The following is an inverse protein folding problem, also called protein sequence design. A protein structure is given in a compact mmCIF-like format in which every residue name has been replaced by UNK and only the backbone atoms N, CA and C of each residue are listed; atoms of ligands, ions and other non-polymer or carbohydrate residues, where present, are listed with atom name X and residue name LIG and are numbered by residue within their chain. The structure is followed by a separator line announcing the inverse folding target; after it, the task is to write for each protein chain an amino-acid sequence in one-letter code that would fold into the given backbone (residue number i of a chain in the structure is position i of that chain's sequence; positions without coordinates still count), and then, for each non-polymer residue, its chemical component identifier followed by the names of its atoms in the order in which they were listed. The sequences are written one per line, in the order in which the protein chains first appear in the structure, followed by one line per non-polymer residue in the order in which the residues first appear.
data_IF_601933465420
#
_entry.id   IF_601933465420
#
_cell.length_a   1.000
_cell.length_b   1.000
_cell.length_c   1.000
_cell.angle_alpha   90.00
_cell.angle_beta   90.00
_cell.angle_gamma   90.00
#
_symmetry.space_group_name_H-M   'P 1'
#
loop_
_entity.id
_entity.type
_entity.pdbx_description
1 polymer ?
#
# COMPACT_ATOMS: atom_id res chain seq x y z
N UNK A 1 -41.06 16.67 16.45
CA UNK A 1 -40.56 16.25 17.51
C UNK A 1 -40.67 14.61 17.20
N UNK A 2 -39.89 14.54 16.28
CA UNK A 2 -39.84 12.41 16.33
C UNK A 2 -38.44 11.92 16.98
N UNK A 3 -38.43 11.20 17.66
CA UNK A 3 -37.47 10.18 18.27
C UNK A 3 -36.90 9.71 17.22
N UNK A 4 -35.59 9.73 16.39
CA UNK A 4 -35.14 8.66 15.58
C UNK A 4 -34.80 7.39 16.50
N UNK A 5 -35.28 6.54 16.43
CA UNK A 5 -35.12 5.16 17.40
C UNK A 5 -34.26 4.96 17.67
N UNK A 6 -33.43 4.54 18.35
CA UNK A 6 -31.86 4.58 18.59
C UNK A 6 -31.67 3.01 19.04
N UNK A 7 -32.09 2.80 17.75
CA UNK A 7 -32.05 1.23 17.56
C UNK A 7 -31.27 -0.08 17.72
N UNK A 8 -31.32 -0.23 18.76
CA UNK A 8 -30.47 -1.81 19.60
C UNK A 8 -29.06 -1.80 18.64
N UNK A 9 -28.03 -1.12 19.71
CA UNK A 9 -26.40 -1.54 19.37
C UNK A 9 -26.23 -3.29 19.03
N UNK A 10 -26.05 -3.15 17.98
CA UNK A 10 -26.30 -4.85 18.31
C UNK A 10 -24.60 -5.14 18.10
N UNK A 11 -23.80 -5.82 19.10
CA UNK A 11 -22.85 -6.28 19.28
C UNK A 11 -22.27 -7.17 17.76
N UNK A 12 -21.15 -6.81 17.46
CA UNK A 12 -21.19 -7.58 16.04
C UNK A 12 -21.86 -9.25 15.59
N UNK A 13 -21.20 -10.05 16.31
CA UNK A 13 -21.97 -11.16 16.55
C UNK A 13 -21.60 -11.78 17.76
N UNK A 14 -22.38 -12.95 18.69
CA UNK A 14 -22.23 -13.40 19.89
C UNK A 14 -21.91 -14.63 19.57
N UNK A 15 -22.32 -15.47 18.13
CA UNK A 15 -22.05 -16.46 18.02
C UNK A 15 -22.57 -17.23 16.47
N UNK A 16 -22.19 -18.23 15.89
CA UNK A 16 -21.85 -18.65 14.58
C UNK A 16 -23.23 -18.74 13.80
N UNK A 17 -24.06 -18.40 14.63
CA UNK A 17 -25.47 -18.43 13.67
C UNK A 17 -25.86 -17.02 13.15
N UNK A 18 -25.94 -16.07 13.94
CA UNK A 18 -25.77 -14.42 13.94
C UNK A 18 -25.05 -14.59 12.68
N UNK A 19 -23.59 -14.95 12.87
CA UNK A 19 -22.67 -14.74 11.71
C UNK A 19 -23.04 -15.36 10.68
N UNK A 20 -23.71 -16.63 10.24
CA UNK A 20 -24.07 -16.83 9.41
C UNK A 20 -25.36 -16.07 8.64
N UNK A 21 -26.18 -16.01 9.46
CA UNK A 21 -27.42 -15.20 9.07
C UNK A 21 -26.98 -13.76 8.41
N UNK A 22 -26.53 -13.52 9.10
CA UNK A 22 -25.79 -12.16 8.04
C UNK A 22 -24.84 -12.15 7.10
N UNK A 23 -24.22 -13.31 6.69
CA UNK A 23 -23.35 -13.58 5.71
C UNK A 23 -24.30 -14.03 4.14
N UNK A 24 -25.75 -14.48 4.69
CA UNK A 24 -26.89 -15.21 3.91
C UNK A 24 -27.57 -14.14 3.62
N UNK A 25 -27.84 -12.51 4.75
CA UNK A 25 -28.15 -11.12 4.37
C UNK A 25 -26.93 -10.70 3.14
N UNK A 26 -26.07 -11.07 3.29
CA UNK A 26 -24.56 -10.47 2.18
C UNK A 26 -24.45 -11.59 0.81
N UNK A 27 -25.48 -12.09 0.92
CA UNK A 27 -25.35 -13.01 -0.51
C UNK A 27 -24.51 -14.34 -0.55
N UNK A 28 -24.13 -14.51 0.92
CA UNK A 28 -23.37 -15.70 0.43
C UNK A 28 -23.42 -16.90 0.55
N UNK A 29 -23.09 -18.12 -0.22
CA UNK A 29 -23.87 -19.65 -0.40
C UNK A 29 -22.92 -19.72 1.21
N UNK A 30 -24.05 -19.55 2.40
CA UNK A 30 -23.47 -20.07 3.73
C UNK A 30 -23.96 -21.77 3.82
N UNK A 31 -23.24 -22.46 4.60
CA UNK A 31 -23.64 -23.64 5.14
C UNK A 31 -24.47 -23.51 5.86
N UNK A 32 -25.28 -24.65 5.60
CA UNK A 32 -26.81 -24.91 6.48
C UNK A 32 -26.68 -25.11 7.67
N UNK A 33 -25.90 -26.70 7.76
CA UNK A 33 -25.33 -27.20 9.21
C UNK A 33 -23.97 -26.55 9.69
N UNK A 34 -24.62 -25.84 10.77
CA UNK A 34 -22.85 -25.41 11.91
C UNK A 34 -22.16 -26.22 12.62
N UNK A 35 -22.06 -27.27 11.58
CA UNK A 35 -21.15 -27.99 12.63
C UNK A 35 -19.67 -27.71 13.32
N UNK A 36 -19.43 -28.20 14.37
CA UNK A 36 -18.49 -27.65 15.04
C UNK A 36 -16.99 -28.69 14.32
N UNK A 37 -16.27 -28.51 13.40
CA UNK A 37 -15.50 -28.52 12.63
C UNK A 37 -14.19 -28.49 12.44
N UNK A 38 -13.10 -28.67 13.94
CA UNK A 38 -11.57 -28.03 13.95
C UNK A 38 -10.76 -29.06 13.07
N UNK A 39 -9.84 -27.78 12.26
CA UNK A 39 -9.20 -28.38 11.54
C UNK A 39 -7.87 -29.07 12.11
N UNK A 40 -7.00 -30.15 11.70
CA UNK A 40 -6.05 -30.79 12.03
C UNK A 40 -4.78 -29.94 12.88
N UNK A 41 -4.47 -28.98 12.88
CA UNK A 41 -3.26 -28.43 13.89
C UNK A 41 -2.61 -29.00 14.72
N UNK A 42 -1.79 -28.19 15.08
CA UNK A 42 -0.67 -29.20 16.26
C UNK A 42 -1.65 -28.25 17.60
N UNK A 43 -1.72 -29.53 18.64
CA UNK A 43 -2.07 -29.10 19.54
C UNK A 43 -1.76 -27.95 20.36
N UNK A 44 -0.37 -27.56 20.25
CA UNK A 44 -0.01 -26.08 20.63
C UNK A 44 -1.22 -24.95 20.51
N UNK A 45 -1.56 -25.02 18.98
CA UNK A 45 -2.50 -24.20 18.51
C UNK A 45 -3.71 -24.53 18.95
N UNK A 46 -4.82 -25.81 18.74
CA UNK A 46 -5.77 -26.56 19.16
C UNK A 46 -6.48 -26.15 20.17
N UNK A 47 -5.24 -26.70 21.58
CA UNK A 47 -5.60 -26.04 22.44
C UNK A 47 -6.64 -24.73 22.65
N UNK A 48 -6.24 -24.08 22.41
CA UNK A 48 -6.72 -22.29 22.37
C UNK A 48 -8.16 -21.81 21.87
N UNK A 49 -8.55 -23.39 20.84
CA UNK A 49 -9.82 -23.25 20.25
C UNK A 49 -11.23 -23.62 20.97
N UNK A 50 -12.61 -23.03 20.94
CA UNK A 50 -13.43 -23.99 21.66
C UNK A 50 -14.34 -24.39 20.46
N UNK A 51 -14.85 -23.42 19.79
CA UNK A 51 -15.22 -23.43 18.29
C UNK A 51 -14.23 -23.42 17.11
N UNK A 52 -15.00 -24.13 15.88
CA UNK A 52 -14.34 -23.46 14.79
C UNK A 52 -15.43 -24.16 14.01
N UNK A 53 -16.50 -23.39 13.13
CA UNK A 53 -17.62 -23.64 12.16
C UNK A 53 -17.19 -23.27 10.52
N UNK A 54 -17.22 -23.94 9.54
CA UNK A 54 -17.27 -23.32 8.34
C UNK A 54 -18.56 -22.78 8.29
N UNK A 55 -18.22 -21.53 7.98
CA UNK A 55 -19.70 -20.45 7.72
C UNK A 55 -20.33 -20.10 5.96
N UNK A 56 -19.29 -20.48 5.41
CA UNK A 56 -19.22 -20.31 4.02
C UNK A 56 -18.08 -21.34 3.30
N UNK A 57 -18.28 -22.31 1.82
CA UNK A 57 -17.00 -22.74 1.37
C UNK A 57 -17.58 -22.72 0.13
N UNK A 58 -16.73 -21.47 -0.58
CA UNK A 58 -17.00 -21.37 -2.00
C UNK A 58 -15.62 -22.25 -3.01
N UNK A 59 -15.68 -23.51 -2.89
CA UNK A 59 -14.85 -24.30 -4.32
C UNK A 59 -15.18 -23.89 -5.49
N UNK A 60 -13.92 -23.43 -6.51
CA UNK A 60 -13.80 -23.18 -7.60
C UNK A 60 -12.62 -24.11 -8.78
N UNK A 61 -13.31 -24.31 -9.82
CA UNK A 61 -11.58 -24.68 -10.45
C UNK A 61 -10.88 -24.04 -11.14
N UNK A 62 -11.32 -22.61 -11.11
CA UNK A 62 -10.66 -21.52 -11.86
C UNK A 62 -9.80 -20.56 -10.55
N UNK A 63 -10.35 -20.89 -9.67
CA UNK A 63 -9.49 -19.69 -8.52
C UNK A 63 -9.66 -20.55 -6.88
N UNK A 64 -8.85 -19.97 -6.36
CA UNK A 64 -8.26 -20.57 -4.88
C UNK A 64 -9.74 -20.47 -4.32
N UNK A 65 -9.88 -21.67 -3.44
CA UNK A 65 -10.47 -22.16 -2.70
C UNK A 65 -11.03 -20.50 -1.68
N UNK A 66 -12.28 -20.09 -1.47
CA UNK A 66 -12.82 -19.32 -0.31
C UNK A 66 -13.40 -19.81 0.87
N UNK A 67 -12.82 -19.66 1.93
CA UNK A 67 -13.63 -20.46 2.98
C UNK A 67 -13.53 -19.33 4.05
N UNK A 68 -15.12 -19.02 4.85
CA UNK A 68 -15.33 -18.18 5.76
C UNK A 68 -15.57 -19.37 7.59
N UNK A 69 -14.61 -18.81 8.03
CA UNK A 69 -14.71 -19.84 9.48
C UNK A 69 -15.31 -18.79 10.67
N UNK A 70 -16.34 -18.92 11.03
CA UNK A 70 -16.52 -18.75 12.77
C UNK A 70 -15.35 -19.37 13.69
N UNK A 71 -14.89 -18.82 14.59
CA UNK A 71 -13.88 -19.11 15.87
C UNK A 71 -13.78 -18.64 17.11
N UNK A 72 -14.89 -19.61 17.82
CA UNK A 72 -14.84 -19.13 19.17
C UNK A 72 -13.44 -19.62 20.02
N UNK A 73 -12.67 -18.61 20.43
CA UNK A 73 -11.55 -18.97 21.22
C UNK A 73 -12.00 -19.02 22.52
N UNK A 74 -11.13 -19.61 23.59
CA UNK A 74 -11.35 -19.89 24.85
C UNK A 74 -10.81 -18.45 25.54
N UNK A 75 -11.96 -18.73 27.11
CA UNK A 75 -11.77 -17.37 27.77
C UNK A 75 -10.48 -16.71 28.21
N UNK A 76 -9.73 -17.50 28.38
CA UNK A 76 -8.10 -17.48 28.59
C UNK A 76 -7.40 -16.81 27.52
N UNK A 77 -7.58 -16.88 26.74
CA UNK A 77 -6.89 -16.54 25.28
C UNK A 77 -6.62 -15.74 24.64
N UNK A 78 -5.34 -14.88 24.74
CA UNK A 78 -4.96 -13.40 24.46
C UNK A 78 -4.97 -13.19 23.08
N UNK A 79 -4.90 -11.99 22.59
CA UNK A 79 -4.90 -11.60 20.91
C UNK A 79 -3.76 -12.52 20.91
N UNK A 80 -2.27 -12.22 21.41
CA UNK A 80 -1.37 -13.45 20.60
C UNK A 80 -1.72 -15.18 20.34
N UNK A 81 -2.74 -15.78 21.21
CA UNK A 81 -2.57 -16.68 21.25
C UNK A 81 -3.98 -17.30 19.44
N UNK A 82 -4.32 -16.21 19.76
CA UNK A 82 -5.49 -15.67 18.47
C UNK A 82 -4.92 -15.97 17.44
N UNK A 83 -3.84 -15.18 16.92
CA UNK A 83 -2.99 -15.00 15.81
C UNK A 83 -2.30 -16.47 15.61
N UNK A 84 -1.74 -16.86 16.73
CA UNK A 84 -1.02 -18.55 16.61
C UNK A 84 -1.97 -19.13 15.77
N UNK A 85 -2.77 -19.19 16.08
CA UNK A 85 -3.98 -20.26 15.78
C UNK A 85 -3.81 -19.85 14.29
N UNK A 86 -4.57 -18.72 14.24
CA UNK A 86 -4.09 -18.60 12.17
C UNK A 86 -3.46 -18.39 11.86
N UNK A 87 -1.97 -18.39 11.95
CA UNK A 87 -0.50 -18.68 11.30
C UNK A 87 -0.36 -20.08 11.34
N UNK A 88 -0.73 -20.89 12.53
CA UNK A 88 -0.66 -22.78 11.87
C UNK A 88 -1.80 -22.79 10.99
N UNK A 89 -2.92 -22.15 10.85
CA UNK A 89 -3.83 -22.36 9.88
C UNK A 89 -2.95 -22.53 8.47
N UNK A 90 -2.62 -21.31 8.11
CA UNK A 90 -2.01 -20.78 7.38
C UNK A 90 -1.28 -21.77 6.84
N UNK A 91 -0.37 -22.09 7.62
CA UNK A 91 1.35 -22.76 7.33
C UNK A 91 0.42 -24.16 6.77
N UNK A 92 -0.33 -25.09 7.36
CA UNK A 92 -1.25 -26.21 7.13
C UNK A 92 -2.32 -25.84 5.22
N UNK A 93 -2.52 -24.59 5.19
CA UNK A 93 -4.08 -24.61 3.91
C UNK A 93 -3.08 -23.36 3.27
N UNK A 94 -2.07 -23.13 3.10
CA UNK A 94 -1.75 -22.02 2.62
C UNK A 94 -1.89 -21.25 0.88
N UNK A 95 -2.89 -22.42 0.42
CA UNK A 95 -3.65 -22.49 -1.16
C UNK A 95 -5.71 -22.10 -0.80
N UNK A 96 -5.51 -21.84 0.47
CA UNK A 96 -7.02 -21.55 0.69
C UNK A 96 -7.32 -19.97 1.45
N UNK A 97 -8.03 -19.18 0.43
CA UNK A 97 -8.40 -17.32 0.94
C UNK A 97 -9.41 -17.76 2.20
N UNK A 98 -8.92 -17.32 3.12
CA UNK A 98 -9.81 -17.42 4.25
C UNK A 98 -9.89 -16.34 5.39
N UNK A 99 -11.12 -15.99 5.37
CA UNK A 99 -11.58 -15.04 6.41
C UNK A 99 -12.14 -15.76 7.95
N UNK A 100 -11.26 -15.44 8.72
CA UNK A 100 -12.01 -15.43 10.30
C UNK A 100 -12.93 -14.74 11.01
N UNK A 101 -13.94 -15.19 11.39
CA UNK A 101 -15.03 -14.47 12.47
C UNK A 101 -14.87 -14.77 13.38
N UNK A 102 -13.77 -13.91 14.42
CA UNK A 102 -13.08 -14.61 15.61
C UNK A 102 -14.30 -14.11 16.80
N UNK A 103 -14.50 -14.64 17.61
CA UNK A 103 -15.46 -14.38 19.04
C UNK A 103 -14.47 -14.54 20.06
N UNK A 104 -13.69 -13.62 20.59
CA UNK A 104 -12.61 -12.78 21.75
C UNK A 104 -13.16 -12.73 23.21
N UNK A 105 -12.51 -13.23 24.67
CA UNK A 105 -12.76 -12.26 25.31
C UNK A 105 -11.75 -11.38 26.37
N UNK A 106 -12.25 -9.75 26.66
CA UNK A 106 -11.23 -8.97 27.05
C UNK A 106 -12.13 -8.01 27.68
N UNK A 107 -11.27 -7.69 28.69
CA UNK A 107 -11.61 -6.76 30.12
C UNK A 107 -13.41 -6.99 30.21
N UNK A 108 -13.94 -7.86 30.57
CA UNK A 108 -14.84 -8.44 31.14
C UNK A 108 -16.25 -8.87 29.93
N UNK A 109 -15.78 -8.40 29.05
CA UNK A 109 -16.86 -8.90 27.68
C UNK A 109 -16.37 -9.32 26.44
N UNK A 110 -17.07 -10.08 25.53
CA UNK A 110 -16.99 -10.88 24.90
C UNK A 110 -17.03 -9.74 23.42
N UNK A 111 -16.34 -9.53 22.05
CA UNK A 111 -15.83 -8.83 21.83
C UNK A 111 -15.91 -9.72 19.78
N UNK A 112 -16.11 -9.43 18.84
CA UNK A 112 -15.83 -10.13 18.19
C UNK A 112 -14.60 -9.25 17.25
N UNK A 113 -14.06 -10.33 16.01
CA UNK A 113 -12.78 -9.63 15.46
C UNK A 113 -13.05 -10.26 14.03
N UNK A 114 -12.75 -9.51 13.19
CA UNK A 114 -12.69 -9.91 11.52
C UNK A 114 -10.82 -10.35 11.62
N UNK A 115 -10.28 -11.18 11.22
CA UNK A 115 -8.91 -11.56 10.54
C UNK A 115 -8.76 -12.00 9.33
N UNK A 116 -8.55 -11.10 8.40
CA UNK A 116 -8.14 -11.45 7.23
C UNK A 116 -6.21 -11.49 6.50
N UNK A 117 -6.38 -12.67 6.99
CA UNK A 117 -4.64 -13.02 6.56
C UNK A 117 -4.31 -12.94 4.57
N UNK A 118 -2.99 -12.60 4.03
CA UNK A 118 -2.56 -12.55 2.72
C UNK A 118 -1.68 -13.74 3.07
N UNK A 119 -2.25 -14.41 1.80
CA UNK A 119 -1.25 -15.97 2.14
C UNK A 119 0.54 -16.18 1.75
N UNK A 120 0.96 -14.49 1.11
CA UNK A 120 2.49 -14.15 0.47
C UNK A 120 3.17 -13.74 1.27
N UNK A 121 2.81 -12.81 2.50
CA UNK A 121 3.90 -11.47 2.70
C UNK A 121 3.91 -11.96 4.55
N UNK A 122 5.25 -11.86 4.68
CA UNK A 122 6.12 -12.48 6.06
C UNK A 122 5.32 -12.35 7.45
N UNK A 123 4.40 -11.31 7.29
CA UNK A 123 3.68 -10.96 8.85
C UNK A 123 1.79 -10.50 8.38
N UNK A 124 1.43 -11.00 7.75
CA UNK A 124 0.26 -10.55 7.42
C UNK A 124 -1.24 -11.21 7.41
N UNK A 125 -1.71 -10.94 8.63
CA UNK A 125 -3.37 -10.43 8.83
C UNK A 125 -3.43 -9.56 9.61
N UNK A 126 -4.74 -9.11 8.99
CA UNK A 126 -5.69 -7.76 9.12
C UNK A 126 -6.61 -7.61 10.37
N UNK A 127 -6.63 -7.26 11.02
CA UNK A 127 -6.99 -7.67 12.85
C UNK A 127 -8.11 -6.79 12.86
N UNK A 128 -9.81 -6.37 12.22
CA UNK A 128 -10.80 -5.43 12.77
C UNK A 128 -11.08 -6.02 14.38
N UNK A 129 -10.93 -5.47 15.06
CA UNK A 129 -11.43 -5.61 16.70
C UNK A 129 -12.66 -4.49 16.56
N UNK A 130 -13.51 -5.04 16.56
CA UNK A 130 -15.21 -4.67 16.88
C UNK A 130 -15.73 -4.82 17.75
N UNK A 131 -16.41 -4.03 18.74
CA UNK A 131 -17.51 -4.42 19.81
C UNK A 131 -18.49 -4.57 18.90
N UNK A 132 -18.96 -3.63 17.80
CA UNK A 132 -19.79 -3.12 16.84
C UNK A 132 -19.77 -2.66 15.57
N UNK A 133 -20.31 -3.84 14.85
CA UNK A 133 -20.55 -3.32 13.40
C UNK A 133 -21.75 -1.64 12.95
N UNK A 134 -20.63 -0.56 13.11
CA UNK A 134 -21.42 0.73 13.11
C UNK A 134 -21.57 1.08 11.62
N UNK A 135 -22.08 2.16 11.06
CA UNK A 135 -22.02 2.71 9.75
C UNK A 135 -20.41 3.28 9.67
N UNK A 136 -19.68 3.11 10.54
CA UNK A 136 -18.36 3.80 10.16
C UNK A 136 -17.24 2.32 9.36
N UNK A 137 -18.29 0.91 9.56
CA UNK A 137 -17.77 0.12 8.77
C UNK A 137 -18.03 0.22 7.32
N UNK A 138 -18.89 0.61 6.99
CA UNK A 138 -20.03 0.60 5.69
C UNK A 138 -19.15 -0.03 4.60
N UNK A 139 -17.56 0.74 4.29
CA UNK A 139 -16.39 0.04 3.41
C UNK A 139 -16.39 -1.33 3.49
N UNK A 140 -16.35 -1.58 4.73
CA UNK A 140 -16.10 -3.20 4.75
C UNK A 140 -17.50 -4.28 5.30
N UNK A 141 -18.40 -3.24 4.95
CA UNK A 141 -19.95 -4.10 5.10
C UNK A 141 -20.14 -4.20 3.26
N UNK A 142 -19.54 -2.99 2.24
CA UNK A 142 -19.94 -2.97 1.04
C UNK A 142 -18.68 -4.31 0.41
N UNK A 143 -17.34 -4.30 0.91
CA UNK A 143 -16.01 -4.98 0.50
C UNK A 143 -16.51 -6.42 1.45
N UNK A 144 -17.54 -7.16 1.44
CA UNK A 144 -17.97 -8.33 2.06
C UNK A 144 -19.26 -8.70 1.24
N UNK A 145 -20.05 -7.69 0.28
CA UNK A 145 -21.09 -8.22 -0.25
C UNK A 145 -20.43 -9.42 -1.53
N UNK A 146 -21.19 -10.73 -1.57
CA UNK A 146 -20.59 -11.47 -2.14
C UNK A 146 -21.35 -11.09 -3.62
N UNK A 147 -20.58 -11.25 -4.54
CA UNK A 147 -21.27 -11.40 -5.76
C UNK A 147 -20.53 -12.86 -6.84
N UNK A 148 -21.33 -13.66 -7.03
CA UNK A 148 -21.22 -14.93 -7.89
C UNK A 148 -20.79 -14.79 -9.22
N UNK A 149 -20.55 -13.68 -10.16
CA UNK A 149 -19.86 -13.21 -11.22
C UNK A 149 -19.23 -12.53 -11.29
N UNK A 150 -18.01 -12.09 -9.99
CA UNK A 150 -16.82 -12.00 -9.43
C UNK A 150 -15.72 -13.11 -8.98
N UNK A 151 -14.28 -12.59 -9.75
CA UNK A 151 -13.75 -13.94 -9.11
C UNK A 151 -13.62 -13.75 -7.74
N UNK A 152 -13.03 -14.83 -6.99
CA UNK A 152 -13.21 -14.87 -5.51
C UNK A 152 -12.12 -14.39 -5.30
N UNK A 153 -10.66 -14.47 -5.68
CA UNK A 153 -9.54 -13.54 -5.29
C UNK A 153 -10.02 -12.35 -5.64
N UNK A 154 -10.45 -11.57 -6.37
CA UNK A 154 -11.08 -10.41 -6.41
C UNK A 154 -11.96 -10.03 -5.37
N UNK A 155 -12.88 -10.68 -4.86
CA UNK A 155 -13.85 -10.52 -3.57
C UNK A 155 -12.55 -10.30 -2.46
N UNK A 156 -11.34 -11.36 -2.15
CA UNK A 156 -10.44 -11.47 -1.16
C UNK A 156 -9.79 -10.09 -1.29
N UNK A 157 -9.61 -9.51 -2.10
CA UNK A 157 -8.63 -8.65 -2.64
C UNK A 157 -9.32 -7.29 -2.42
N UNK A 158 -10.50 -7.08 -2.44
CA UNK A 158 -11.48 -6.10 -1.98
C UNK A 158 -11.52 -6.22 -0.13
N UNK A 159 -12.15 -7.40 0.28
CA UNK A 159 -12.12 -7.37 1.50
C UNK A 159 -10.60 -6.79 2.81
N UNK A 160 -9.48 -7.24 1.85
CA UNK A 160 -8.02 -7.08 2.37
C UNK A 160 -7.81 -5.85 2.29
N UNK A 161 -8.03 -5.00 0.92
CA UNK A 161 -7.37 -3.73 0.69
C UNK A 161 -8.09 -2.74 1.87
N UNK A 162 -9.46 -3.09 2.27
CA UNK A 162 -10.57 -2.25 3.20
C UNK A 162 -9.76 -2.27 4.78
N UNK A 163 -9.81 -3.64 4.89
CA UNK A 163 -9.18 -4.38 6.36
C UNK A 163 -7.40 -3.50 6.55
N UNK A 164 -6.80 -2.95 5.53
CA UNK A 164 -5.72 -2.10 5.55
C UNK A 164 -5.92 -0.81 5.67
N UNK A 165 -7.16 -0.25 5.34
CA UNK A 165 -7.58 1.02 5.06
C UNK A 165 -7.44 1.86 3.16
N UNK A 166 -6.69 0.56 2.71
CA UNK A 166 -6.04 0.87 1.37
C UNK A 166 -7.27 1.11 0.69
N UNK A 167 -7.32 2.78 -0.14
CA UNK A 167 -7.94 2.30 -1.78
C UNK A 167 -6.90 1.74 -2.84
N UNK A 168 -7.07 1.24 -3.57
CA UNK A 168 -6.31 1.49 -4.87
C UNK A 168 -6.42 2.88 -5.45
N UNK A 169 -5.38 4.04 -5.54
CA UNK A 169 -6.03 5.05 -6.14
C UNK A 169 -5.99 5.09 -7.29
N UNK A 170 -7.10 5.36 -7.73
CA UNK A 170 -7.66 6.08 -8.69
C UNK A 170 -6.81 6.67 -9.74
N UNK A 171 -6.41 7.75 -9.37
CA UNK A 171 -5.44 8.28 -9.93
C UNK A 171 -4.51 7.55 -10.65
N UNK A 172 -3.51 6.71 -9.94
CA UNK A 172 -3.01 5.94 -10.38
C UNK A 172 -3.41 5.37 -11.55
N UNK A 173 -4.62 4.44 -11.34
CA UNK A 173 -4.99 3.29 -12.35
C UNK A 173 -5.78 4.69 -13.17
N UNK A 174 -5.69 5.66 -13.24
CA UNK A 174 -6.32 6.80 -14.37
C UNK A 174 -4.99 7.19 -15.20
N UNK A 175 -3.89 7.51 -14.51
CA UNK A 175 -2.79 7.94 -15.26
C UNK A 175 -2.02 6.81 -16.39
N UNK A 176 -2.38 5.57 -15.30
CA UNK A 176 -2.03 4.48 -16.08
C UNK A 176 -3.05 4.32 -17.36
N UNK A 177 -4.50 4.41 -17.63
CA UNK A 177 -5.00 4.08 -18.39
C UNK A 177 -4.87 5.60 -20.00
N UNK A 178 -4.74 6.93 -19.77
CA UNK A 178 -4.02 7.56 -20.07
C UNK A 178 -3.24 7.98 -20.83
N UNK A 179 -2.16 7.50 -20.03
CA UNK A 179 -0.45 7.12 -20.76
C UNK A 179 -0.72 6.22 -21.92
N UNK A 180 -1.42 4.72 -21.34
CA UNK A 180 -1.25 3.59 -22.49
C UNK A 180 -2.07 4.04 -23.73
N UNK A 181 -3.10 4.99 -23.21
CA UNK A 181 -4.58 5.42 -24.89
C UNK A 181 -3.64 6.70 -25.47
N UNK A 182 -2.72 7.22 -24.87
CA UNK A 182 -2.08 8.46 -25.87
C UNK A 182 -0.81 7.68 -26.25
N UNK A 183 0.21 6.54 -25.96
CA UNK A 183 1.19 5.70 -26.82
C UNK A 183 0.41 4.61 -27.65
N UNK A 184 -1.12 4.04 -27.49
CA UNK A 184 -1.61 3.52 -28.37
C UNK A 184 -2.03 4.73 -29.88
N UNK A 185 -2.85 5.80 -29.40
CA UNK A 185 -3.16 7.05 -30.67
C UNK A 185 -1.72 7.17 -31.22
N UNK A 186 -0.41 7.40 -30.68
CA UNK A 186 0.44 7.52 -32.09
C UNK A 186 1.24 6.60 -32.11
N UNK A 187 0.50 5.56 -32.02
CA UNK A 187 1.32 4.43 -33.02
C UNK A 187 0.17 3.95 -33.79
N UNK A 188 -1.17 4.27 -33.86
CA UNK A 188 -2.12 4.69 -34.88
C UNK A 188 -1.84 5.53 -36.20
N UNK A 189 -1.18 7.27 -35.65
CA UNK A 189 0.08 7.90 -36.22
C UNK A 189 0.57 7.44 -36.89
N UNK A 190 1.30 6.32 -36.56
CA UNK A 190 2.51 5.89 -37.04
C UNK A 190 2.31 4.81 -38.50
N UNK A 191 1.24 4.13 -38.07
CA UNK A 191 0.64 3.03 -38.48
C UNK A 191 -0.40 3.54 -39.95
N UNK A 192 -0.67 4.57 -40.24
CA UNK A 192 -1.13 5.23 -40.98
C UNK A 192 -0.27 6.12 -41.91
N UNK A 193 1.20 6.76 -41.42
CA UNK A 193 1.86 7.35 -42.09
C UNK A 193 2.69 6.33 -42.75
N UNK A 194 3.08 4.76 -42.17
CA UNK A 194 3.43 3.71 -43.17
C UNK A 194 2.59 3.31 -44.36
N UNK A 195 1.42 3.44 -44.48
CA UNK A 195 0.41 3.00 -45.43
C UNK A 195 0.90 4.17 -46.43
N UNK A 196 0.62 5.44 -45.70
CA UNK A 196 0.71 6.40 -46.63
C UNK A 196 2.14 6.65 -47.63
N UNK A 197 3.21 6.33 -47.12
CA UNK A 197 4.76 6.06 -47.64
C UNK A 197 5.13 5.18 -48.41
N UNK A 198 3.97 3.46 -47.69
CA UNK A 198 4.18 2.77 -49.05
C UNK A 198 2.99 2.93 -50.78
N UNK A 199 2.22 3.42 -50.16
CA UNK A 199 1.32 3.87 -51.38
C UNK A 199 2.26 4.78 -52.08
N UNK A 200 3.38 5.42 -51.61
CA UNK A 200 3.71 6.46 -52.74
C UNK A 200 5.45 6.12 -53.32
N UNK A 201 5.82 4.76 -52.37
CA UNK A 201 7.07 4.15 -52.62
C UNK A 201 8.28 4.74 -51.95
N UNK A 202 8.09 4.83 -50.68
CA UNK A 202 8.78 6.03 -50.28
C UNK A 202 9.70 5.19 -49.37
N UNK A 203 10.28 4.00 -49.35
CA UNK A 203 10.42 2.47 -49.04
C UNK A 203 11.67 3.13 -47.58
N UNK A 204 12.40 3.67 -47.72
CA UNK A 204 13.32 4.68 -46.62
C UNK A 204 12.28 4.99 -45.41
N UNK A 205 11.64 5.83 -45.54
CA UNK A 205 10.69 6.50 -44.82
C UNK A 205 9.69 5.14 -43.98
N UNK A 206 9.14 3.98 -44.87
CA UNK A 206 8.59 2.95 -44.16
C UNK A 206 9.53 2.20 -43.05
N UNK A 207 11.30 1.88 -43.74
CA UNK A 207 11.41 1.46 -42.67
C UNK A 207 12.09 2.15 -41.20
N UNK A 208 12.29 3.92 -41.16
CA UNK A 208 12.00 4.39 -40.08
C UNK A 208 11.17 4.20 -39.12
N UNK A 209 9.76 4.50 -40.01
CA UNK A 209 8.67 4.44 -39.11
C UNK A 209 8.03 3.40 -38.84
N UNK A 210 8.32 2.14 -38.95
CA UNK A 210 8.18 0.67 -39.12
C UNK A 210 8.98 0.49 -37.53
N UNK A 211 10.37 0.84 -38.06
CA UNK A 211 11.12 0.83 -36.68
C UNK A 211 10.94 1.20 -35.04
N UNK A 212 9.73 2.54 -35.58
CA UNK A 212 9.36 3.51 -34.36
C UNK A 212 8.42 3.05 -33.48
N UNK A 213 7.54 2.04 -34.71
CA UNK A 213 6.14 1.50 -34.21
C UNK A 213 6.60 0.29 -33.32
N UNK A 214 7.32 -0.58 -34.16
CA UNK A 214 8.04 -1.53 -33.42
C UNK A 214 8.36 -1.76 -31.74
N UNK A 215 9.24 -0.32 -31.74
CA UNK A 215 9.96 0.55 -30.11
C UNK A 215 8.57 0.72 -29.36
N UNK A 216 7.77 1.93 -29.88
CA UNK A 216 6.53 1.93 -29.29
C UNK A 216 5.28 0.69 -28.81
N UNK A 217 5.77 -0.14 -29.46
CA UNK A 217 5.08 -1.48 -29.35
C UNK A 217 5.16 -1.79 -28.02
N UNK A 218 6.95 -2.13 -28.13
CA UNK A 218 7.47 -3.06 -26.75
C UNK A 218 7.05 -2.15 -25.47
N UNK A 219 7.58 -0.33 -26.04
CA UNK A 219 6.88 0.31 -24.73
C UNK A 219 5.65 0.25 -24.07
N UNK A 220 4.76 0.23 -24.79
CA UNK A 220 3.62 -0.20 -24.42
C UNK A 220 3.13 -1.72 -23.44
N UNK A 221 3.63 -2.94 -24.56
CA UNK A 221 4.01 -3.83 -23.48
C UNK A 221 4.36 -3.79 -22.54
N UNK A 222 5.78 -2.91 -21.80
CA UNK A 222 6.08 -2.87 -20.63
C UNK A 222 4.91 -2.03 -19.70
N UNK A 223 4.67 -0.99 -20.01
CA UNK A 223 3.50 -0.52 -19.52
C UNK A 223 2.36 -0.88 -18.78
N UNK A 224 1.82 -1.61 -19.67
CA UNK A 224 0.62 -2.92 -19.43
C UNK A 224 0.89 -3.77 -18.64
N UNK A 225 2.07 -4.40 -18.72
CA UNK A 225 2.57 -5.54 -17.51
C UNK A 225 3.36 -4.56 -16.26
N UNK A 226 3.48 -3.42 -16.29
CA UNK A 226 3.83 -2.53 -14.69
C UNK A 226 1.99 -2.42 -14.47
N UNK A 227 1.16 -2.22 -15.50
CA UNK A 227 0.15 -1.51 -14.71
C UNK A 227 -0.80 -3.17 -14.51
N UNK A 228 -0.36 -4.25 -14.64
CA UNK A 228 -0.70 -5.72 -14.14
C UNK A 228 -0.35 -5.77 -12.78
N UNK A 229 0.79 -4.85 -12.41
CA UNK A 229 1.62 -5.70 -11.15
C UNK A 229 2.79 -6.94 -11.73
N UNK A 230 2.31 -7.21 -12.73
CA UNK A 230 3.41 -8.83 -13.36
C UNK A 230 4.97 -8.16 -13.43
N UNK A 231 5.98 -7.72 -12.75
CA UNK A 231 7.16 -7.58 -12.82
C UNK A 231 7.83 -8.50 -11.92
N UNK A 232 8.28 -9.44 -12.43
CA UNK A 232 9.65 -10.06 -11.70
C UNK A 232 11.09 -9.22 -11.76
N UNK A 233 11.10 -8.04 -11.13
CA UNK A 233 12.50 -7.45 -10.87
C UNK A 233 13.72 -7.99 -10.88
N UNK A 234 13.73 -8.62 -11.76
CA UNK A 234 15.11 -9.44 -12.40
C UNK A 234 16.67 -8.63 -11.39
N UNK A 235 16.86 -8.59 -10.33
CA UNK A 235 17.96 -7.12 -9.54
C UNK A 235 19.34 -7.92 -10.55
N UNK A 236 19.48 -8.06 -11.70
CA UNK A 236 20.68 -8.63 -12.19
C UNK A 236 21.12 -8.39 -14.00
N UNK A 237 21.13 -6.95 -13.86
CA UNK A 237 21.93 -5.60 -14.52
C UNK A 237 22.05 -4.35 -13.54
N UNK A 238 24.00 -4.31 -13.85
CA UNK A 238 24.07 -3.24 -12.80
C UNK A 238 24.07 -2.39 -14.08
N UNK A 239 24.49 -0.78 -13.73
CA UNK A 239 24.56 0.93 -14.52
C UNK A 239 23.80 0.16 -16.05
N UNK A 240 22.90 1.29 -15.91
CA UNK A 240 22.42 2.53 -16.80
C UNK A 240 21.93 3.44 -16.16
N UNK A 241 22.69 4.66 -15.48
CA UNK A 241 22.29 5.91 -14.99
C UNK A 241 21.94 6.60 -15.83
N UNK A 242 20.76 6.84 -16.58
CA UNK A 242 20.18 7.88 -16.62
C UNK A 242 20.29 9.11 -15.92
N UNK A 243 21.57 10.06 -17.14
CA UNK A 243 21.81 11.66 -16.35
C UNK A 243 21.55 12.46 -16.39
N UNK A 244 20.13 12.75 -17.44
CA UNK A 244 19.43 14.15 -18.02
C UNK A 244 18.79 14.63 -16.31
N UNK A 245 17.84 14.06 -15.46
CA UNK A 245 17.20 14.68 -14.56
C UNK A 245 17.92 15.12 -13.40
N UNK A 246 19.52 14.94 -13.68
CA UNK A 246 20.42 16.12 -12.99
C UNK A 246 21.14 17.19 -13.33
N UNK A 247 20.95 17.48 -14.68
CA UNK A 247 21.93 18.51 -14.98
C UNK A 247 20.56 19.86 -14.55
N UNK A 248 18.89 19.84 -14.95
CA UNK A 248 18.70 20.87 -14.79
C UNK A 248 18.32 21.38 -13.17
N UNK A 249 18.56 20.37 -12.09
CA UNK A 249 18.11 20.74 -10.56
C UNK A 249 19.34 20.83 -9.88
N UNK A 250 19.62 21.71 -9.00
CA UNK A 250 20.46 21.42 -7.98
C UNK A 250 20.72 20.51 -7.24
N UNK A 251 22.04 19.51 -7.63
CA UNK A 251 22.49 17.90 -7.13
C UNK A 251 22.01 17.98 -5.45
N UNK A 252 21.44 17.14 -4.57
CA UNK A 252 21.05 16.68 -3.04
C UNK A 252 22.55 16.83 -2.57
N UNK A 253 23.61 16.76 -2.92
CA UNK A 253 24.51 16.87 -2.19
C UNK A 253 24.97 18.14 -1.72
N UNK A 254 24.53 19.03 -3.23
CA UNK A 254 24.97 21.12 -2.66
C UNK A 254 24.51 21.38 -1.20
N UNK A 255 23.02 20.96 -1.06
CA UNK A 255 22.42 21.31 0.38
C UNK A 255 22.86 20.41 1.46
N UNK A 256 24.21 20.05 1.66
CA UNK A 256 24.62 19.41 3.15
C UNK A 256 24.71 20.41 3.99
N UNK A 257 26.06 21.49 3.02
CA UNK A 257 26.85 22.86 3.48
C UNK A 257 25.63 23.49 4.26
N UNK A 258 24.83 24.29 3.35
CA UNK A 258 23.60 24.90 3.43
C UNK A 258 22.71 24.30 5.01
N UNK A 259 22.31 23.05 4.60
CA UNK A 259 20.81 22.62 5.62
C UNK A 259 21.95 22.50 7.55
N UNK A 260 23.44 22.32 7.02
CA UNK A 260 24.14 22.13 8.62
C UNK A 260 24.20 23.58 8.89
N UNK A 261 25.02 24.69 8.01
CA UNK A 261 24.62 26.15 8.39
C UNK A 261 23.61 26.66 8.97
N UNK A 262 22.55 26.42 7.89
CA UNK A 262 20.99 27.11 8.58
C UNK A 262 20.80 26.24 10.03
N UNK A 263 21.22 25.38 10.54
CA UNK A 263 21.06 25.43 12.40
C UNK A 263 22.36 25.58 13.00
N UNK A 264 23.50 26.20 12.59
CA UNK A 264 24.33 26.99 13.28
C UNK A 264 23.91 27.87 13.34
N UNK A 265 23.23 28.72 12.46
CA UNK A 265 22.75 30.34 11.80
C UNK A 265 21.53 30.25 13.06
N UNK A 266 20.93 29.13 13.12
CA UNK A 266 19.59 29.52 14.19
C UNK A 266 19.92 28.71 15.58
N UNK A 267 21.08 28.92 16.38
CA UNK A 267 21.63 28.62 17.44
C UNK A 267 21.79 27.12 17.68
N UNK A 268 21.55 26.16 17.14
CA UNK A 268 21.59 24.84 16.72
C UNK A 268 20.07 24.13 17.08
N UNK A 269 18.92 24.96 17.22
CA UNK A 269 17.66 24.01 16.84
C UNK A 269 16.48 25.04 16.60
N UNK A 270 15.84 24.70 15.24
CA UNK A 270 14.54 25.72 15.02
C UNK A 270 13.74 25.10 14.68
N UNK A 271 12.82 25.47 13.89
CA UNK A 271 11.31 25.24 13.47
C UNK A 271 11.98 24.72 11.73
N UNK A 272 11.25 23.74 11.64
CA UNK A 272 11.53 23.50 9.98
C UNK A 272 11.61 24.63 8.91
N UNK A 273 10.35 25.30 9.20
CA UNK A 273 9.90 26.21 8.31
C UNK A 273 11.04 27.56 8.03
N UNK A 274 11.70 28.16 9.71
CA UNK A 274 12.82 28.59 9.87
C UNK A 274 14.28 28.02 9.11
N UNK A 275 14.58 26.80 9.20
CA UNK A 275 15.43 26.20 8.57
C UNK A 275 15.36 26.01 7.10
N UNK A 276 14.39 25.72 6.56
CA UNK A 276 13.73 25.61 4.97
C UNK A 276 14.17 27.49 4.81
N UNK A 277 13.78 28.38 5.30
CA UNK A 277 14.19 30.00 4.76
C UNK A 277 15.38 30.13 5.06
N UNK A 278 16.35 29.85 5.76
CA UNK A 278 17.51 30.25 5.90
C UNK A 278 18.48 29.09 5.05
N UNK A 279 17.80 28.07 4.62
CA UNK A 279 18.37 27.04 3.37
C UNK A 279 18.57 27.99 2.25
N UNK A 280 17.03 28.26 1.69
CA UNK A 280 16.93 29.04 0.40
C UNK A 280 17.72 30.45 0.20
N UNK A 281 17.73 31.09 1.51
CA UNK A 281 18.56 32.16 1.53
C UNK A 281 20.38 31.97 1.32
N UNK A 282 20.75 31.09 2.10
CA UNK A 282 22.20 30.70 1.48
C UNK A 282 22.27 29.27 0.06
N UNK A 283 21.51 29.37 -0.08
CA UNK A 283 21.38 28.42 -1.84
C UNK A 283 20.74 29.43 -2.50
N UNK A 284 20.10 30.84 -2.91
CA UNK A 284 19.20 31.49 -3.92
C UNK A 284 20.44 31.80 -5.24
N UNK A 285 21.35 31.81 -4.90
CA UNK A 285 22.26 32.08 -5.82
C UNK A 285 22.90 30.83 -6.66
N UNK A 286 22.40 29.14 -6.06
CA UNK A 286 22.87 28.27 -6.21
C UNK A 286 21.25 27.12 -7.11
N UNK A 287 20.17 27.83 -6.55
CA UNK A 287 19.26 27.44 -7.08
C UNK A 287 18.46 27.07 -8.49
N UNK A 288 18.17 26.60 -9.35
CA UNK A 288 18.04 26.54 -10.68
C UNK A 288 16.34 26.16 -10.54
N UNK A 289 15.82 27.17 -11.74
CA UNK A 289 14.45 26.53 -12.17
C UNK A 289 13.76 25.63 -11.53
N UNK A 290 14.23 24.44 -12.64
CA UNK A 290 13.71 23.05 -11.93
C UNK A 290 13.88 22.55 -10.75
N UNK A 291 14.24 23.21 -9.41
CA UNK A 291 14.68 23.04 -7.95
C UNK A 291 12.82 23.57 -7.58
N UNK A 292 12.49 24.81 -7.80
CA UNK A 292 11.05 25.91 -7.64
C UNK A 292 10.12 25.05 -8.12
N UNK A 293 9.45 24.71 -8.96
CA UNK A 293 8.42 23.57 -9.79
C UNK A 293 8.21 22.81 -8.02
N UNK A 294 6.83 22.49 -8.68
CA UNK A 294 6.20 21.48 -7.96
C UNK A 294 6.85 20.17 -8.32
N UNK A 295 6.82 19.42 -7.27
CA UNK A 295 6.89 17.38 -7.55
C UNK A 295 5.69 17.20 -8.29
N UNK A 296 5.85 16.02 -9.21
CA UNK A 296 4.31 15.65 -10.06
C UNK A 296 3.69 14.99 -8.74
N UNK A 297 4.21 14.65 -7.40
CA UNK A 297 3.34 14.32 -6.52
C UNK A 297 2.39 15.67 -5.82
N UNK A 298 2.33 16.80 -6.17
CA UNK A 298 1.67 18.12 -6.02
C UNK A 298 2.35 18.77 -4.61
N UNK A 299 1.87 19.61 -4.07
CA UNK A 299 2.04 20.78 -3.02
C UNK A 299 3.47 20.38 -2.09
N UNK A 300 4.41 20.25 -3.40
CA UNK A 300 6.00 20.72 -2.21
C UNK A 300 6.70 20.40 -3.53
N UNK A 301 7.64 21.93 -3.34
CA UNK A 301 8.38 22.65 -3.83
C UNK A 301 9.12 21.59 -4.05
N UNK A 302 10.13 21.14 -5.42
CA UNK A 302 11.85 20.33 -5.42
C UNK A 302 12.46 20.07 -4.64
N UNK A 303 13.50 21.36 -4.04
CA UNK A 303 14.22 21.38 -3.33
C UNK A 303 13.70 21.15 -1.99
N UNK A 304 12.78 21.70 -1.39
CA UNK A 304 11.59 21.47 -0.05
C UNK A 304 12.06 20.16 0.31
N UNK A 305 11.81 19.39 -1.19
CA UNK A 305 11.62 17.55 -0.84
C UNK A 305 13.08 16.96 -0.59
N UNK A 306 14.02 18.21 -1.32
CA UNK A 306 15.40 17.39 -1.42
C UNK A 306 16.05 17.30 -0.10
N UNK A 307 16.04 18.64 0.15
CA UNK A 307 16.49 18.74 2.48
C UNK A 307 15.55 18.11 2.82
N UNK A 308 13.87 17.93 3.33
CA UNK A 308 13.32 16.73 4.02
C UNK A 308 13.75 15.66 3.83
N UNK A 309 14.11 15.14 2.32
CA UNK A 309 14.77 13.70 2.27
C UNK A 309 16.34 13.75 2.28
N UNK A 310 16.97 14.67 3.03
CA UNK A 310 18.33 14.51 3.12
C UNK A 310 18.64 14.73 4.73
N UNK A 311 18.00 15.89 5.37
CA UNK A 311 17.56 15.56 6.56
C UNK A 311 17.18 14.05 7.96
N UNK A 312 16.68 13.19 7.00
CA UNK A 312 16.24 12.42 7.65
C UNK A 312 17.52 11.35 7.07
N UNK A 313 18.35 11.40 6.06
CA UNK A 313 19.90 10.86 5.61
C UNK A 313 20.56 11.20 7.33
N UNK A 314 20.71 12.63 7.46
CA UNK A 314 21.86 12.91 8.31
C UNK A 314 21.46 12.50 9.32
N UNK A 315 20.01 12.27 10.36
CA UNK A 315 19.99 11.68 11.32
C UNK A 315 20.59 10.42 11.36
N UNK A 316 20.07 9.46 10.50
CA UNK A 316 20.62 8.01 10.34
C UNK A 316 22.91 7.92 10.47
N UNK A 317 22.59 9.22 10.22
CA UNK A 317 24.49 9.22 10.07
C UNK A 317 24.70 9.70 11.75
N UNK A 318 23.88 9.99 12.52
CA UNK A 318 24.37 10.96 13.29
C UNK A 318 24.78 12.30 13.80
N UNK A 319 24.51 12.89 12.51
CA UNK A 319 24.73 14.17 12.44
C UNK A 319 23.64 15.57 12.32
N UNK A 320 22.46 14.83 12.98
CA UNK A 320 20.75 15.82 13.60
C UNK A 320 20.24 14.62 14.19
N UNK A 321 19.80 15.52 15.34
CA UNK A 321 19.08 14.95 16.40
C UNK A 321 17.53 14.20 16.06
N UNK A 322 17.43 13.45 16.43
CA UNK A 322 16.26 12.38 16.42
C UNK A 322 15.15 12.41 16.98
N UNK A 323 15.74 12.90 18.62
CA UNK A 323 14.64 13.26 19.47
C UNK A 323 14.61 15.21 19.73
N UNK A 324 13.82 15.52 18.58
CA UNK A 324 13.18 16.70 18.48
C UNK A 324 11.49 16.92 18.47
N UNK A 325 10.95 17.50 19.01
CA UNK A 325 9.52 17.46 18.85
C UNK A 325 9.24 18.01 17.11
N UNK A 326 7.82 17.38 17.08
CA UNK A 326 7.62 17.31 15.68
C UNK A 326 7.67 18.70 15.00
N UNK A 327 8.15 18.90 13.88
CA UNK A 327 8.31 20.01 13.26
C UNK A 327 9.80 20.77 13.65
N UNK A 328 10.39 20.42 14.68
CA UNK A 328 11.81 21.46 15.06
C UNK A 328 13.21 20.33 14.48
N UNK A 329 14.01 20.80 14.24
CA UNK A 329 14.99 19.67 13.41
C UNK A 329 16.47 20.88 14.56
N UNK A 330 17.52 19.79 15.41
CA UNK A 330 18.36 20.28 15.66
C UNK A 330 19.76 19.29 15.41
N UNK A 331 21.16 20.58 15.21
CA UNK A 331 21.83 19.88 14.61
C UNK A 331 22.90 18.71 15.80
N UNK A 332 23.43 18.03 15.87
CA UNK A 332 24.46 17.47 17.18
C UNK A 332 25.59 17.97 17.11
N UNK A 333 26.81 18.00 17.85
CA UNK A 333 28.02 18.35 18.07
C UNK A 333 28.92 17.65 17.13
N UNK A 334 28.84 16.51 16.83
CA UNK A 334 29.21 15.51 15.74
C UNK A 334 28.71 16.23 14.31
N UNK A 335 27.56 16.76 14.09
CA UNK A 335 27.16 17.26 13.28
C UNK A 335 27.62 19.56 12.78
N UNK A 336 28.23 19.41 13.92
CA UNK A 336 28.64 20.61 13.81
C UNK A 336 30.18 20.52 13.43
N UNK A 337 31.08 19.33 14.19
CA UNK A 337 32.19 18.91 13.77
C UNK A 337 32.40 18.68 12.04
N UNK A 338 31.17 17.83 11.69
CA UNK A 338 31.05 17.17 10.33
C UNK A 338 30.88 18.87 9.38
N UNK A 339 30.13 19.85 9.36
CA UNK A 339 30.18 21.33 8.77
C UNK A 339 31.06 22.18 8.62
N UNK A 340 32.67 22.11 10.09
CA UNK A 340 33.49 22.49 10.00
C UNK A 340 34.79 21.73 8.91
N UNK A 341 34.33 20.51 8.97
CA UNK A 341 35.49 19.36 7.78
C UNK A 341 35.14 19.89 6.75
N UNK A 342 33.55 20.04 6.10
CA UNK A 342 33.10 20.33 5.10
C UNK A 342 33.64 21.74 4.64
N UNK A 343 34.10 22.61 5.02
CA UNK A 343 34.06 23.87 4.95
C UNK A 343 35.60 23.64 4.60
N UNK A 344 36.76 22.98 5.83
CA UNK A 344 38.37 23.19 5.70
C UNK A 344 38.44 21.82 4.31
N UNK A 345 37.87 21.29 3.59
CA UNK A 345 38.36 20.40 2.53
C UNK A 345 37.48 20.89 1.23
#
# INVERSE_FOLDING_TARGET
MHCVDVGIIKTMFQDAQQARDWLKEQGYPVQESLINSPPQLKPSASKHISEWIPLVKIETPDYAPFHIYWVRFKQECGTGDLRYVVDAYLKKYPQVLTLFIGSHYRKGKWGSLLMCPEPQAKHWYHACVTDELTPRNERLLKALQYNPAEPVETLWRRVYRTLRGETMNARIKEAFESFIMELENIRAEIDAEIQHATQHGDYIKVQELAREAEQLKELIGKVQQLRAGNTTVNSTTKSARSTRDNEDATPKKAFIIPLLQALVDLDGEAPKRKVLERIQELTKDQLKPADYEELPSGGKIRWKSKVTGLRNKLIKQGYLRADTPQGIWAITDKGRQYLEQLKNS
#
